data_IF_020620883670
#
_entry.id   IF_020620883670
#
_cell.length_a   1.000
_cell.length_b   1.000
_cell.length_c   1.000
_cell.angle_alpha   90.00
_cell.angle_beta   90.00
_cell.angle_gamma   90.00
#
_symmetry.space_group_name_H-M   'P 1'
#
loop_
_entity.id
_entity.type
_entity.pdbx_description
1 polymer ?
#
# COMPACT_ATOMS: atom_id res chain seq x y z
N UNK A 1 38.29 -2.25 -7.77
CA UNK A 1 36.69 -2.29 -8.49
C UNK A 1 35.29 -3.56 -7.57
N UNK A 2 34.51 -3.12 -7.00
CA UNK A 2 33.43 -3.62 -6.14
C UNK A 2 32.78 -4.13 -7.34
N UNK A 3 32.30 -5.43 -7.09
CA UNK A 3 31.52 -6.52 -8.32
C UNK A 3 30.07 -5.96 -8.35
N UNK A 4 29.37 -5.58 -9.22
CA UNK A 4 28.30 -5.44 -10.03
C UNK A 4 27.18 -6.07 -8.62
N UNK A 5 26.03 -5.00 -7.94
CA UNK A 5 25.26 -5.49 -7.42
C UNK A 5 23.84 -6.99 -7.85
N UNK A 6 24.17 -7.71 -7.08
CA UNK A 6 22.84 -8.49 -7.91
C UNK A 6 21.31 -7.35 -8.50
N UNK A 7 20.86 -7.87 -9.58
CA UNK A 7 19.64 -7.51 -9.70
C UNK A 7 18.51 -8.15 -8.85
N UNK A 8 17.77 -6.67 -8.68
CA UNK A 8 16.85 -7.00 -7.51
C UNK A 8 15.38 -7.67 -8.14
N UNK A 9 15.04 -8.31 -6.80
CA UNK A 9 13.83 -9.50 -6.65
C UNK A 9 12.91 -8.83 -6.65
N UNK A 10 11.46 -8.61 -6.60
CA UNK A 10 10.78 -8.63 -5.82
C UNK A 10 10.14 -9.44 -5.25
N UNK A 11 9.20 -9.22 -3.83
CA UNK A 11 8.51 -10.21 -3.63
C UNK A 11 7.31 -10.69 -4.05
N UNK A 12 6.49 -10.42 -5.15
CA UNK A 12 5.75 -11.05 -6.27
C UNK A 12 6.56 -12.08 -6.89
N UNK A 13 7.28 -11.68 -7.49
CA UNK A 13 8.50 -12.60 -8.21
C UNK A 13 9.01 -14.17 -7.62
N UNK A 14 9.16 -13.55 -6.32
CA UNK A 14 9.28 -14.92 -5.37
C UNK A 14 7.95 -15.86 -5.05
N UNK A 15 6.78 -14.99 -5.30
CA UNK A 15 5.86 -15.98 -5.13
C UNK A 15 5.41 -16.35 -6.40
N UNK A 16 5.61 -15.74 -7.60
CA UNK A 16 5.57 -16.37 -9.13
C UNK A 16 6.45 -17.42 -9.29
N UNK A 17 7.65 -17.96 -8.44
CA UNK A 17 8.40 -18.61 -8.70
C UNK A 17 8.12 -20.13 -7.89
N UNK A 18 7.82 -19.54 -6.40
CA UNK A 18 6.97 -20.22 -5.71
C UNK A 18 5.86 -21.02 -6.24
N UNK A 19 4.99 -20.55 -7.02
CA UNK A 19 4.16 -20.96 -7.79
C UNK A 19 4.29 -21.88 -8.65
N UNK A 20 5.48 -21.39 -9.85
CA UNK A 20 5.56 -21.64 -11.06
C UNK A 20 7.32 -21.30 -11.39
N UNK A 21 8.22 -21.93 -10.96
CA UNK A 21 9.18 -21.61 -12.12
C UNK A 21 9.86 -21.24 -13.23
N UNK A 22 8.91 -22.08 -14.13
CA UNK A 22 8.83 -21.52 -15.30
C UNK A 22 8.21 -20.26 -15.59
N UNK A 23 6.83 -20.24 -15.12
CA UNK A 23 6.40 -18.67 -15.10
C UNK A 23 7.31 -17.63 -15.09
N UNK A 24 7.88 -17.93 -13.50
CA UNK A 24 9.10 -16.52 -13.15
C UNK A 24 9.39 -16.77 -14.16
N UNK A 25 10.57 -17.82 -14.86
CA UNK A 25 11.68 -17.70 -16.20
C UNK A 25 10.86 -17.35 -17.43
N UNK A 26 9.95 -17.71 -18.07
CA UNK A 26 9.49 -17.02 -18.81
C UNK A 26 9.33 -15.75 -18.60
N UNK A 27 8.46 -15.03 -17.73
CA UNK A 27 8.43 -13.21 -17.36
C UNK A 27 10.07 -12.43 -16.98
N UNK A 28 10.44 -13.73 -16.15
CA UNK A 28 12.10 -12.63 -16.03
C UNK A 28 13.36 -12.48 -16.80
N UNK A 29 13.19 -13.53 -17.24
CA UNK A 29 14.49 -14.43 -18.29
C UNK A 29 13.88 -14.38 -19.82
N UNK A 30 12.74 -14.18 -19.96
CA UNK A 30 12.49 -14.41 -21.30
C UNK A 30 11.99 -13.23 -21.92
N UNK A 31 11.20 -12.59 -20.93
CA UNK A 31 11.13 -11.00 -20.54
C UNK A 31 9.39 -11.11 -21.55
N UNK A 32 8.59 -12.41 -21.60
CA UNK A 32 6.98 -12.75 -22.00
C UNK A 32 6.47 -12.04 -21.34
N UNK A 33 5.20 -11.32 -21.45
CA UNK A 33 4.35 -10.42 -20.35
C UNK A 33 3.51 -11.37 -20.51
N UNK A 34 3.22 -11.76 -19.19
CA UNK A 34 1.84 -12.42 -19.05
C UNK A 34 0.64 -12.00 -19.06
N UNK A 35 -0.67 -13.06 -19.92
CA UNK A 35 -1.82 -12.37 -19.73
C UNK A 35 -2.47 -11.57 -18.39
N UNK A 36 -3.27 -10.88 -19.15
CA UNK A 36 -4.28 -9.91 -17.55
C UNK A 36 -3.73 -8.51 -17.42
N UNK A 37 -2.88 -8.02 -17.85
CA UNK A 37 -1.93 -6.48 -17.99
C UNK A 37 -2.90 -5.46 -17.48
N UNK A 38 -5.08 -5.88 -18.45
CA UNK A 38 -6.16 -4.69 -18.18
C UNK A 38 -5.97 -5.19 -17.14
N UNK A 39 -6.67 -6.43 -16.36
CA UNK A 39 -6.63 -6.32 -14.97
C UNK A 39 -5.86 -6.36 -13.93
N UNK A 40 -4.84 -6.77 -13.98
CA UNK A 40 -3.70 -6.00 -12.83
C UNK A 40 -3.74 -4.38 -12.92
N UNK A 41 -3.79 -4.01 -13.91
CA UNK A 41 -4.01 -2.25 -14.28
C UNK A 41 -4.97 -1.97 -13.26
N UNK A 42 -6.21 -2.59 -13.74
CA UNK A 42 -7.33 -1.83 -12.81
C UNK A 42 -7.42 -2.52 -11.64
N UNK A 43 -6.95 -3.47 -10.56
CA UNK A 43 -6.55 -3.58 -9.46
C UNK A 43 -5.97 -2.60 -8.90
N UNK A 44 -4.58 -2.44 -9.58
CA UNK A 44 -3.95 -0.86 -9.31
C UNK A 44 -4.75 0.21 -9.02
N UNK A 45 -5.62 0.46 -10.00
CA UNK A 45 -6.77 2.18 -9.79
C UNK A 45 -7.55 1.73 -8.92
N UNK A 46 -7.85 0.82 -8.26
CA UNK A 46 -9.23 0.51 -7.19
C UNK A 46 -8.36 0.37 -6.43
N UNK A 47 -6.91 -0.23 -6.32
CA UNK A 47 -6.69 -0.03 -4.35
C UNK A 47 -5.94 1.24 -4.23
N UNK A 48 -5.85 2.33 -5.36
CA UNK A 48 -5.62 3.93 -5.45
C UNK A 48 -6.29 4.37 -4.75
N UNK A 49 -7.99 4.09 -5.33
CA UNK A 49 -8.91 4.56 -5.13
C UNK A 49 -9.52 4.37 -3.65
N UNK A 50 -8.99 3.12 -3.06
CA UNK A 50 -9.63 2.83 -1.99
C UNK A 50 -8.19 3.21 -0.68
N UNK A 51 -6.94 3.64 -1.33
CA UNK A 51 -5.65 4.09 -0.19
C UNK A 51 -6.19 5.97 -0.30
N UNK A 52 -6.91 6.15 -0.80
CA UNK A 52 -7.40 8.08 -0.57
C UNK A 52 -8.37 7.33 0.05
N UNK A 53 -9.54 7.11 -0.07
CA UNK A 53 -10.33 6.84 0.55
C UNK A 53 -9.87 6.77 2.55
N UNK A 54 -9.45 5.83 2.15
CA UNK A 54 -8.47 5.02 3.95
C UNK A 54 -7.68 6.35 4.33
N UNK A 55 -7.18 7.17 4.01
CA UNK A 55 -6.45 8.14 4.08
C UNK A 55 -7.52 9.43 4.70
N UNK A 56 -8.48 9.68 3.82
CA UNK A 56 -9.53 11.03 4.01
C UNK A 56 -9.98 10.02 5.55
N UNK A 57 -10.79 8.80 5.15
CA UNK A 57 -11.23 8.20 7.27
C UNK A 57 -10.40 8.48 8.07
N UNK A 58 -9.13 8.13 7.96
CA UNK A 58 -7.74 8.62 8.85
C UNK A 58 -7.62 9.81 10.04
N UNK A 59 -7.72 10.93 8.57
CA UNK A 59 -7.96 12.22 8.58
C UNK A 59 -8.98 12.43 9.57
N UNK A 60 -10.22 12.43 9.14
CA UNK A 60 -11.53 12.69 9.78
C UNK A 60 -11.33 12.27 11.29
N UNK A 61 -11.17 10.84 11.18
CA UNK A 61 -11.30 10.07 12.71
C UNK A 61 -9.50 11.40 13.97
N UNK A 62 -8.41 11.59 13.02
CA UNK A 62 -7.81 12.66 14.08
C UNK A 62 -8.44 13.81 14.77
N UNK A 63 -9.34 14.52 13.54
CA UNK A 63 -9.95 15.67 13.43
C UNK A 63 -11.25 15.31 14.68
N UNK A 64 -12.09 14.46 14.37
CA UNK A 64 -13.10 14.10 15.64
C UNK A 64 -11.93 13.98 17.28
N UNK A 65 -11.20 13.03 16.82
CA UNK A 65 -10.52 12.93 18.17
C UNK A 65 -9.79 14.18 18.90
N UNK A 66 -9.40 14.97 17.84
CA UNK A 66 -8.97 16.36 18.83
C UNK A 66 -10.27 16.95 19.09
N UNK A 67 -11.01 17.13 18.52
CA UNK A 67 -12.11 17.81 18.63
C UNK A 67 -12.67 17.62 19.92
N UNK A 68 -12.98 16.01 20.45
CA UNK A 68 -13.36 15.50 21.66
C UNK A 68 -12.44 15.76 22.98
N UNK A 69 -10.88 16.07 22.71
CA UNK A 69 -10.12 15.96 23.68
C UNK A 69 -10.40 17.70 23.84
N UNK A 70 -10.77 18.39 23.02
CA UNK A 70 -10.75 19.70 23.05
C UNK A 70 -11.68 20.23 23.76
N UNK A 71 -13.21 19.63 23.34
CA UNK A 71 -14.50 19.48 24.31
C UNK A 71 -14.54 19.24 26.06
N UNK A 72 -13.78 18.13 26.10
CA UNK A 72 -13.26 17.74 27.12
C UNK A 72 -12.75 18.15 28.00
N UNK A 73 -11.36 19.24 27.46
CA UNK A 73 -10.71 20.28 27.88
C UNK A 73 -11.62 21.51 28.73
N UNK A 74 -12.18 21.91 27.78
CA UNK A 74 -13.00 23.11 28.28
C UNK A 74 -13.96 22.57 29.50
N UNK A 75 -14.55 21.22 28.87
CA UNK A 75 -15.59 21.53 30.68
C UNK A 75 -15.11 21.10 31.98
N UNK A 76 -13.58 19.77 31.64
CA UNK A 76 -12.99 20.06 32.98
C UNK A 76 -12.19 22.03 33.38
N UNK A 77 -12.13 22.49 32.62
CA UNK A 77 -11.71 24.11 33.03
C UNK A 77 -12.48 24.91 33.56
N UNK A 78 -13.92 24.80 33.06
CA UNK A 78 -15.42 25.50 33.70
C UNK A 78 -15.61 25.01 34.93
N UNK A 79 -14.90 23.61 35.04
CA UNK A 79 -15.38 23.20 36.81
C UNK A 79 -14.47 23.77 37.92
N UNK A 80 -13.56 24.76 37.09
CA UNK A 80 -12.72 25.60 37.95
C UNK A 80 -12.32 26.93 38.04
N UNK A 81 -13.90 27.70 37.09
CA UNK A 81 -14.06 29.10 37.01
C UNK A 81 -15.37 29.26 37.87
#
# INVERSE_FOLDING_TARGET
MAPPRPPMIRASEIGEYVYCARAWWLRRVAGIEPAGRARREHGTRLHQRHGRAVAGSRLLLWLVAALVLAALGLLAAAQFL
#
